data_IF_148601634865
#
_entry.id   IF_148601634865
#
_cell.length_a   1.000
_cell.length_b   1.000
_cell.length_c   1.000
_cell.angle_alpha   90.00
_cell.angle_beta   90.00
_cell.angle_gamma   90.00
#
_symmetry.space_group_name_H-M   'P 1'
#
loop_
_entity.id
_entity.type
_entity.pdbx_description
1 polymer ?
#
# COMPACT_ATOMS: atom_id res chain seq x y z
N UNK A 1 4.46 39.22 -51.39
CA UNK A 1 3.87 38.46 -50.58
C UNK A 1 5.13 37.46 -50.53
N UNK A 2 5.23 37.79 -49.23
CA UNK A 2 6.62 36.58 -48.43
C UNK A 2 5.81 35.33 -47.50
N UNK A 3 5.70 34.56 -47.93
CA UNK A 3 5.10 33.31 -47.10
C UNK A 3 6.80 32.79 -46.50
N UNK A 4 6.10 32.84 -44.95
CA UNK A 4 6.93 32.10 -44.39
C UNK A 4 6.53 30.78 -43.48
N UNK A 5 7.17 29.98 -43.99
CA UNK A 5 6.80 28.53 -43.59
C UNK A 5 7.76 28.46 -42.54
N UNK A 6 6.62 28.29 -41.22
CA UNK A 6 6.73 27.42 -40.24
C UNK A 6 6.99 26.11 -40.01
N UNK A 7 7.88 26.00 -39.84
CA UNK A 7 8.63 24.62 -39.18
C UNK A 7 8.15 24.02 -37.64
N UNK A 8 7.00 23.32 -37.67
CA UNK A 8 6.30 23.14 -36.53
C UNK A 8 7.37 21.85 -36.15
N UNK A 9 8.29 21.85 -35.05
CA UNK A 9 8.79 20.58 -34.79
C UNK A 9 7.70 20.40 -33.29
N UNK A 10 7.24 19.18 -33.86
CA UNK A 10 6.42 17.77 -33.16
C UNK A 10 7.28 17.50 -32.38
N UNK A 11 7.11 17.84 -30.80
CA UNK A 11 7.73 16.76 -30.20
C UNK A 11 6.83 15.77 -29.83
N UNK A 12 7.64 14.31 -30.39
CA UNK A 12 7.06 13.31 -30.31
C UNK A 12 6.80 12.78 -28.62
N UNK A 13 5.65 12.87 -27.93
CA UNK A 13 5.15 12.76 -26.52
C UNK A 13 5.41 10.65 -26.77
N UNK A 14 6.67 10.41 -26.33
CA UNK A 14 6.46 8.81 -26.57
C UNK A 14 5.57 8.71 -24.75
N UNK A 15 4.36 7.91 -25.30
CA UNK A 15 4.48 7.04 -23.96
C UNK A 15 4.99 6.61 -23.14
N UNK A 16 5.50 6.69 -21.95
CA UNK A 16 6.41 6.19 -21.61
C UNK A 16 5.97 4.47 -21.27
N UNK A 17 6.47 3.29 -21.67
CA UNK A 17 5.66 1.66 -21.38
C UNK A 17 5.27 2.05 -19.76
N UNK A 18 4.42 2.51 -19.32
CA UNK A 18 4.31 1.72 -17.69
C UNK A 18 3.96 0.37 -17.53
N UNK A 19 4.93 -0.12 -17.04
CA UNK A 19 4.53 -1.57 -16.65
C UNK A 19 5.25 -2.16 -15.18
N UNK A 20 4.79 -3.08 -14.46
CA UNK A 20 4.95 -3.66 -13.20
C UNK A 20 6.77 -3.55 -13.17
N UNK A 21 6.95 -3.75 -12.70
CA UNK A 21 8.83 -3.99 -12.31
C UNK A 21 9.28 -5.16 -12.49
N UNK A 22 8.67 -6.14 -12.01
CA UNK A 22 9.19 -7.87 -12.69
C UNK A 22 9.18 -7.63 -14.33
N UNK A 23 7.98 -7.38 -14.72
CA UNK A 23 7.94 -7.44 -16.16
C UNK A 23 8.49 -7.11 -17.05
N UNK A 24 9.69 -5.67 -16.63
CA UNK A 24 10.43 -5.14 -16.94
C UNK A 24 12.12 -5.69 -16.71
N UNK A 25 12.00 -7.08 -15.81
CA UNK A 25 13.43 -7.43 -15.54
C UNK A 25 13.89 -6.90 -14.15
N UNK A 26 13.40 -6.50 -13.45
CA UNK A 26 13.40 -5.53 -11.97
C UNK A 26 12.72 -6.73 -11.43
N UNK A 27 13.61 -7.84 -11.21
CA UNK A 27 13.77 -9.23 -9.93
C UNK A 27 14.17 -8.89 -8.68
N UNK A 28 13.10 -7.97 -7.61
CA UNK A 28 13.83 -8.43 -5.82
C UNK A 28 13.48 -9.83 -5.50
N UNK A 29 14.35 -10.09 -4.79
CA UNK A 29 14.26 -11.56 -3.62
C UNK A 29 14.41 -12.61 -4.52
N UNK A 30 13.45 -13.91 -4.16
CA UNK A 30 14.33 -15.47 -4.72
C UNK A 30 12.93 -16.03 -4.75
N UNK A 31 11.80 -15.61 -4.10
CA UNK A 31 10.77 -16.34 -3.89
C UNK A 31 9.71 -16.19 -4.58
N UNK A 32 8.90 -17.16 -5.53
CA UNK A 32 8.04 -17.00 -6.44
C UNK A 32 6.80 -15.95 -6.38
N UNK A 33 6.22 -14.74 -7.18
CA UNK A 33 4.72 -14.12 -6.66
C UNK A 33 3.71 -15.58 -7.06
N UNK A 34 2.82 -14.99 -5.79
CA UNK A 34 1.16 -15.82 -6.74
C UNK A 34 0.99 -15.06 -8.03
N UNK A 35 -0.64 -15.73 -8.26
CA UNK A 35 -0.69 -15.31 -9.44
C UNK A 35 -1.11 -14.31 -10.28
N UNK A 36 -1.28 -13.46 -9.19
CA UNK A 36 -1.62 -11.79 -9.84
C UNK A 36 -0.29 -10.98 -9.55
N UNK A 37 0.76 -11.76 -8.52
CA UNK A 37 1.57 -10.98 -7.94
C UNK A 37 0.75 -9.43 -7.09
N UNK A 38 0.20 -9.71 -6.48
CA UNK A 38 -0.83 -9.13 -5.53
C UNK A 38 -1.45 -9.71 -4.29
N UNK A 39 -1.75 -8.23 -3.51
CA UNK A 39 -1.94 -8.90 -1.78
C UNK A 39 -3.09 -9.60 -2.06
N UNK A 40 -3.93 -9.55 -3.08
CA UNK A 40 -5.53 -9.76 -3.14
C UNK A 40 -5.00 -11.84 -3.75
N UNK A 41 -3.58 -12.18 -3.92
CA UNK A 41 -2.96 -13.50 -3.63
C UNK A 41 -2.99 -14.63 -2.67
N UNK A 42 -3.66 -13.59 -1.68
CA UNK A 42 -3.95 -14.30 -0.44
C UNK A 42 -5.57 -14.61 -0.62
N UNK A 43 -6.24 -15.72 -0.10
CA UNK A 43 -7.56 -16.21 -0.50
C UNK A 43 -8.32 -15.38 0.33
N UNK A 44 -9.64 -14.65 -0.27
CA UNK A 44 -10.52 -14.16 0.60
C UNK A 44 -9.83 -12.77 0.46
N UNK A 45 -8.99 -12.26 0.21
CA UNK A 45 -8.77 -10.66 0.32
C UNK A 45 -9.42 -9.76 -0.80
N UNK A 46 -9.71 -9.15 -0.63
CA UNK A 46 -9.85 -7.80 -1.80
C UNK A 46 -9.81 -6.55 -1.60
N UNK A 47 -9.58 -6.05 -3.06
CA UNK A 47 -9.14 -4.60 -3.09
C UNK A 47 -10.04 -3.74 -3.91
N UNK A 48 -10.20 -2.44 -3.22
CA UNK A 48 -10.98 -1.37 -4.01
C UNK A 48 -10.83 -0.05 -4.13
N UNK A 49 -10.62 0.88 -4.95
CA UNK A 49 -10.15 2.19 -4.99
C UNK A 49 -11.11 3.34 -5.35
N UNK A 50 -11.27 4.33 -4.64
CA UNK A 50 -11.91 5.42 -4.72
C UNK A 50 -10.81 6.26 -5.22
N UNK A 51 -10.73 7.14 -6.65
CA UNK A 51 -9.87 8.30 -7.50
C UNK A 51 -10.78 9.10 -7.26
N UNK A 52 -10.14 10.29 -6.63
CA UNK A 52 -10.83 11.37 -6.70
C UNK A 52 -10.06 12.47 -7.47
N UNK A 53 -10.17 13.14 -8.75
CA UNK A 53 -9.66 13.91 -8.87
C UNK A 53 -10.52 15.39 -9.34
N UNK A 54 -10.59 16.44 -8.68
CA UNK A 54 -11.38 17.38 -8.64
C UNK A 54 -10.85 18.53 -9.03
N UNK A 55 -11.44 19.40 -10.43
CA UNK A 55 -10.76 20.60 -10.59
C UNK A 55 -9.38 20.51 -11.04
N UNK A 56 -8.83 21.40 -10.62
CA UNK A 56 -6.99 21.37 -10.38
C UNK A 56 -7.00 21.67 -9.58
N UNK A 57 -7.04 20.94 -8.13
CA UNK A 57 -6.23 21.51 -7.37
C UNK A 57 -6.57 19.89 -6.04
N UNK A 58 -7.69 18.73 -6.60
CA UNK A 58 -7.61 17.79 -5.92
C UNK A 58 -7.28 16.25 -6.65
N UNK A 59 -6.30 15.81 -5.92
CA UNK A 59 -5.51 14.65 -6.67
C UNK A 59 -5.73 13.80 -4.94
N UNK A 60 -6.24 12.70 -4.65
CA UNK A 60 -6.83 12.14 -3.47
C UNK A 60 -7.69 10.86 -4.09
N UNK A 61 -7.72 9.81 -3.25
CA UNK A 61 -8.60 9.07 -2.92
C UNK A 61 -8.99 8.28 -1.48
N UNK A 62 -9.25 7.11 -1.97
CA UNK A 62 -9.76 6.22 -0.34
C UNK A 62 -9.02 4.86 -1.11
N UNK A 63 -8.33 3.57 -0.71
CA UNK A 63 -8.16 2.39 -0.69
C UNK A 63 -8.79 1.67 0.12
N UNK A 64 -9.87 0.57 0.06
CA UNK A 64 -10.46 -0.14 0.89
C UNK A 64 -9.32 -0.98 0.62
N UNK A 65 -8.99 -2.26 2.15
CA UNK A 65 -8.56 -3.45 1.83
C UNK A 65 -9.23 -4.44 3.20
N UNK A 66 -10.63 -5.36 2.59
CA UNK A 66 -10.80 -6.15 3.20
C UNK A 66 -10.14 -7.44 3.57
N UNK A 67 -9.80 -7.77 4.10
CA UNK A 67 -10.04 -9.54 5.00
C UNK A 67 -10.17 -10.76 4.12
N UNK A 68 -11.62 -10.88 4.03
CA UNK A 68 -12.56 -11.52 3.18
C UNK A 68 -13.56 -10.84 3.02
N UNK A 69 -14.45 -11.14 2.22
CA UNK A 69 -15.96 -10.73 1.69
C UNK A 69 -16.73 -11.49 2.80
N UNK A 70 -16.61 -11.61 4.03
CA UNK A 70 -17.96 -11.64 5.10
C UNK A 70 -17.60 -10.35 5.78
N UNK A 71 -18.61 -10.48 6.76
CA UNK A 71 -18.98 -9.69 7.93
C UNK A 71 -17.81 -9.11 8.98
N UNK A 72 -16.83 -8.88 8.50
CA UNK A 72 -15.64 -8.70 9.67
C UNK A 72 -15.64 -8.40 11.36
N UNK A 73 -16.84 -7.93 11.47
CA UNK A 73 -17.09 -7.37 13.01
C UNK A 73 -17.20 -8.54 13.24
N UNK A 74 -18.23 -9.60 12.82
CA UNK A 74 -18.53 -10.96 13.51
C UNK A 74 -17.32 -12.18 13.20
N UNK A 75 -16.47 -11.83 11.86
CA UNK A 75 -15.32 -12.86 11.64
C UNK A 75 -14.59 -12.31 11.74
N UNK A 76 -14.12 -11.95 12.63
CA UNK A 76 -12.96 -10.83 12.96
C UNK A 76 -11.18 -11.87 12.65
N UNK A 77 -10.60 -10.93 12.05
CA UNK A 77 -8.94 -11.82 11.68
C UNK A 77 -7.62 -11.82 12.38
N UNK A 78 -7.06 -12.09 13.18
CA UNK A 78 -5.94 -12.02 13.77
C UNK A 78 -4.63 -10.58 13.00
N UNK A 79 -4.56 -9.36 13.94
CA UNK A 79 -3.88 -9.04 13.71
C UNK A 79 -3.01 -7.78 14.46
N UNK A 80 -2.04 -7.18 13.77
CA UNK A 80 -0.87 -6.50 14.58
C UNK A 80 -0.60 -5.28 13.87
N UNK A 81 -0.19 -4.27 14.60
CA UNK A 81 0.54 -2.87 14.02
C UNK A 81 1.91 -2.42 14.49
N UNK A 82 2.79 -2.42 13.36
CA UNK A 82 4.25 -2.24 13.95
C UNK A 82 4.33 -0.65 13.52
N UNK A 83 4.86 0.49 14.71
CA UNK A 83 4.95 1.32 14.27
C UNK A 83 6.35 1.16 13.93
N UNK A 84 6.87 2.04 12.70
CA UNK A 84 8.19 2.47 12.34
C UNK A 84 9.01 3.65 12.47
N UNK A 85 8.12 5.07 12.29
CA UNK A 85 7.80 5.87 12.69
C UNK A 85 6.47 6.63 12.51
N UNK A 86 6.70 7.29 13.98
CA UNK A 86 5.17 7.72 14.70
C UNK A 86 4.66 8.27 14.02
N UNK A 87 4.84 9.97 13.14
CA UNK A 87 4.76 10.55 12.29
C UNK A 87 3.74 10.90 11.79
N UNK A 88 2.31 10.01 11.67
CA UNK A 88 1.23 10.00 11.19
C UNK A 88 0.18 9.67 12.12
N UNK A 89 -1.29 9.56 11.22
CA UNK A 89 -2.35 9.64 11.84
C UNK A 89 -3.32 7.97 11.53
N UNK A 90 -2.75 7.08 12.54
CA UNK A 90 -3.99 5.98 12.29
C UNK A 90 -4.64 5.71 12.93
N UNK A 91 -5.91 5.90 12.67
CA UNK A 91 -6.92 5.23 13.48
C UNK A 91 -7.45 4.08 13.88
N UNK A 92 -7.21 3.28 14.88
CA UNK A 92 -7.80 2.41 15.36
C UNK A 92 -6.27 1.15 15.93
N UNK A 93 -5.49 1.90 16.30
CA UNK A 93 -4.39 1.41 16.30
C UNK A 93 -4.40 0.91 17.76
N UNK A 94 -4.64 1.70 18.77
CA UNK A 94 -4.83 1.06 20.85
C UNK A 94 -5.49 -0.31 20.78
N UNK A 95 -6.87 -0.18 20.04
CA UNK A 95 -7.56 -1.18 20.10
C UNK A 95 -6.75 -2.81 19.37
N UNK A 96 -6.45 -2.50 17.94
CA UNK A 96 -5.87 -3.70 17.52
C UNK A 96 -4.48 -4.18 18.48
N UNK A 97 -3.74 -3.30 18.87
CA UNK A 97 -2.57 -3.54 20.07
C UNK A 97 -3.30 -4.70 20.79
N UNK A 98 -4.20 -3.77 21.31
CA UNK A 98 -4.73 -4.32 22.85
C UNK A 98 -5.53 -5.58 22.24
N UNK A 99 -5.88 -5.73 21.74
CA UNK A 99 -6.73 -7.32 20.92
C UNK A 99 -6.32 -8.42 20.05
N UNK A 100 -5.49 -7.59 19.27
CA UNK A 100 -4.62 -8.24 18.26
C UNK A 100 -5.71 -8.88 17.35
N UNK A 101 -6.59 -8.37 16.76
CA UNK A 101 -7.66 -8.28 15.28
C UNK A 101 -8.05 -6.74 14.60
N UNK A 102 -8.70 -7.40 13.88
CA UNK A 102 -9.55 -6.57 12.87
C UNK A 102 -10.72 -6.82 13.17
N UNK A 103 -11.32 -6.14 12.98
CA UNK A 103 -13.27 -5.77 13.34
C UNK A 103 -13.57 -5.02 12.35
N UNK A 104 -12.54 -4.70 11.07
CA UNK A 104 -13.11 -3.77 10.18
C UNK A 104 -12.24 -3.76 9.19
N UNK A 105 -13.05 -3.74 7.75
CA UNK A 105 -12.30 -3.14 6.59
C UNK A 105 -11.00 -2.11 7.21
N UNK A 106 -9.87 -1.74 6.49
CA UNK A 106 -8.71 -1.11 6.40
C UNK A 106 -8.80 -0.28 5.06
N UNK A 107 -8.73 1.04 5.24
CA UNK A 107 -8.86 1.81 4.56
C UNK A 107 -7.62 3.10 4.52
N UNK A 108 -7.41 2.96 3.13
CA UNK A 108 -6.25 4.21 3.56
C UNK A 108 -6.80 5.47 2.37
N UNK A 109 -6.02 6.44 3.21
CA UNK A 109 -6.22 7.85 2.50
C UNK A 109 -5.54 8.76 2.57
N UNK A 110 -5.68 10.77 2.31
CA UNK A 110 -5.20 11.34 3.12
C UNK A 110 -5.15 11.84 4.65
N UNK A 111 -3.99 12.72 4.75
CA UNK A 111 -3.73 12.80 5.97
C UNK A 111 -4.82 13.15 6.72
N UNK A 112 -5.60 14.85 6.43
CA UNK A 112 -6.94 15.45 6.94
C UNK A 112 -8.61 14.44 6.11
N UNK A 113 -8.09 13.70 5.68
CA UNK A 113 -9.37 13.13 5.40
C UNK A 113 -9.48 11.54 6.32
N UNK A 114 -8.70 11.29 7.00
CA UNK A 114 -8.92 9.92 8.14
C UNK A 114 -9.70 9.67 8.86
N UNK A 115 -10.30 10.89 9.62
CA UNK A 115 -11.50 10.97 10.04
C UNK A 115 -12.89 10.66 9.35
N UNK A 116 -12.82 11.82 8.31
CA UNK A 116 -13.60 11.58 7.39
C UNK A 116 -13.76 10.30 7.08
N UNK A 117 -12.92 9.53 6.60
CA UNK A 117 -13.05 8.17 6.23
C UNK A 117 -13.48 7.26 7.15
N UNK A 118 -12.94 7.19 8.53
CA UNK A 118 -13.51 6.48 9.85
C UNK A 118 -15.03 6.99 9.98
N UNK A 119 -15.62 8.20 10.22
CA UNK A 119 -16.55 8.27 10.13
C UNK A 119 -17.40 7.85 9.34
N UNK A 120 -17.37 7.79 7.58
CA UNK A 120 -18.19 6.88 7.19
C UNK A 120 -18.00 5.41 7.36
N UNK A 121 -17.07 4.97 7.60
CA UNK A 121 -16.47 3.27 7.38
C UNK A 121 -17.43 2.98 8.67
N UNK A 122 -17.70 3.50 10.14
CA UNK A 122 -18.63 3.53 10.41
C UNK A 122 -19.76 3.44 10.52
N UNK A 123 -20.79 5.02 9.76
CA UNK A 123 -21.75 4.64 9.77
C UNK A 123 -22.25 3.47 8.65
N UNK A 124 -21.30 3.59 7.51
CA UNK A 124 -21.66 2.02 6.89
C UNK A 124 -22.12 1.02 7.05
N UNK A 125 -20.95 0.78 8.34
CA UNK A 125 -21.32 -0.63 9.38
C UNK A 125 -22.06 -0.55 10.16
N UNK A 126 -22.52 0.18 11.00
CA UNK A 126 -24.15 0.74 11.97
C UNK A 126 -24.85 0.34 10.64
N UNK A 127 -24.85 0.74 9.38
CA UNK A 127 -26.27 0.57 8.29
C UNK A 127 -26.31 -0.84 8.00
N UNK A 128 -24.86 -1.74 8.12
CA UNK A 128 -24.98 -3.16 7.68
C UNK A 128 -25.83 -4.06 8.22
N UNK A 129 -27.00 -4.82 7.59
CA UNK A 129 -27.66 -6.05 7.98
C UNK A 129 -27.01 -6.82 9.08
N UNK A 130 -27.56 -7.21 10.40
CA UNK A 130 -27.21 -7.84 11.49
C UNK A 130 -26.21 -6.74 12.37
N UNK A 131 -26.01 -5.62 12.14
CA UNK A 131 -25.57 -4.93 13.14
C UNK A 131 -26.70 -4.15 14.12
N UNK A 132 -27.30 -4.20 14.09
CA UNK A 132 -28.29 -3.57 14.98
C UNK A 132 -27.97 -3.23 16.80
N UNK A 133 -27.20 -4.30 16.98
CA UNK A 133 -26.99 -4.22 18.33
C UNK A 133 -25.56 -4.37 18.71
N UNK A 134 -25.08 -3.83 17.74
CA UNK A 134 -23.55 -3.50 17.35
C UNK A 134 -23.53 -1.96 18.49
N UNK A 135 -22.69 -1.29 19.55
CA UNK A 135 -22.00 -0.66 20.46
C UNK A 135 -21.44 0.22 20.19
N UNK A 136 -20.36 -0.17 19.61
CA UNK A 136 -18.94 0.74 18.98
C UNK A 136 -18.49 -0.31 18.40
N UNK A 137 -17.24 0.68 17.50
CA UNK A 137 -16.82 -0.57 16.39
C UNK A 137 -15.42 0.49 17.03
N UNK A 138 -14.31 -0.14 15.96
CA UNK A 138 -12.87 0.21 16.06
C UNK A 138 -12.54 0.25 14.49
N UNK A 139 -13.09 1.63 13.85
CA UNK A 139 -12.02 1.58 12.32
C UNK A 139 -11.02 1.23 12.45
N UNK A 140 -10.43 0.75 11.11
CA UNK A 140 -9.28 0.47 11.00
C UNK A 140 -8.67 1.77 9.79
N UNK A 141 -8.62 3.08 9.98
CA UNK A 141 -7.57 4.18 8.56
C UNK A 141 -6.46 4.31 8.99
N UNK A 142 -5.83 4.14 7.48
CA UNK A 142 -4.47 4.70 7.74
C UNK A 142 -4.51 5.95 6.95
N UNK A 143 -3.23 6.69 6.62
CA UNK A 143 -2.64 7.83 6.04
C UNK A 143 -1.39 8.12 5.35
N UNK A 144 -1.10 8.63 4.27
CA UNK A 144 -0.36 9.69 4.04
C UNK A 144 -0.51 10.91 3.45
N UNK A 145 0.58 11.89 3.55
CA UNK A 145 0.05 13.47 2.92
C UNK A 145 0.20 13.67 1.73
N UNK A 146 -0.81 13.60 0.87
CA UNK A 146 -0.86 14.27 -0.48
C UNK A 146 -0.74 15.47 -0.45
N UNK A 147 -1.14 16.45 0.36
CA UNK A 147 -1.56 17.76 0.55
C UNK A 147 -0.07 18.89 0.13
N UNK A 148 0.96 17.82 -0.07
CA UNK A 148 2.13 18.72 -0.09
C UNK A 148 2.41 19.45 -1.64
N UNK A 149 2.26 18.98 -2.84
CA UNK A 149 1.93 19.61 -4.37
C UNK A 149 0.58 19.32 -5.01
N UNK A 150 -0.03 17.84 -5.08
CA UNK A 150 -1.36 17.50 -6.23
C UNK A 150 -2.59 17.85 -5.14
N UNK A 151 -2.94 17.72 -3.97
CA UNK A 151 -4.28 17.70 -3.38
C UNK A 151 -4.27 19.11 -2.76
N UNK A 152 -5.50 20.08 -2.76
CA UNK A 152 -5.74 21.06 -1.78
C UNK A 152 -6.70 20.06 -0.11
N UNK A 153 -5.45 19.57 0.46
CA UNK A 153 -5.52 18.50 1.63
C UNK A 153 -6.82 19.20 2.52
N UNK A 154 -6.65 20.78 2.61
CA UNK A 154 -7.16 21.44 3.42
C UNK A 154 -8.92 21.40 3.41
N UNK A 155 -9.05 21.21 2.34
CA UNK A 155 -10.83 21.40 1.64
C UNK A 155 -11.07 19.90 2.46
N UNK A 156 -10.33 18.63 2.87
CA UNK A 156 -10.63 17.51 3.10
C UNK A 156 -11.43 16.88 2.23
N UNK A 157 -11.54 16.69 0.67
CA UNK A 157 -12.03 16.40 -0.37
C UNK A 157 -13.10 15.06 -0.49
N UNK A 158 -12.32 14.25 0.81
CA UNK A 158 -12.99 12.62 0.80
C UNK A 158 -14.47 12.58 1.70
N UNK A 159 -15.29 12.08 0.86
CA UNK A 159 -16.88 12.45 1.51
C UNK A 159 -17.26 10.95 1.18
N UNK A 160 -18.54 10.29 2.22
CA UNK A 160 -19.17 9.04 2.49
C UNK A 160 -18.93 8.19 0.84
N UNK A 161 -19.32 8.99 -0.26
CA UNK A 161 -19.50 8.29 -1.22
C UNK A 161 -18.13 7.41 -1.74
N UNK A 162 -17.04 8.60 -1.84
CA UNK A 162 -15.97 8.01 -1.90
C UNK A 162 -15.43 6.61 -1.19
N UNK A 163 -15.66 6.51 0.25
CA UNK A 163 -15.82 5.56 0.80
C UNK A 163 -16.38 4.69 0.63
N UNK A 164 -17.82 4.54 0.33
CA UNK A 164 -18.52 3.70 -0.35
C UNK A 164 -18.01 3.35 -1.55
N UNK A 165 -17.90 3.51 -2.48
CA UNK A 165 -17.14 3.43 -4.02
C UNK A 165 -16.06 2.19 -3.75
N UNK A 166 -15.05 2.55 -2.84
CA UNK A 166 -13.72 2.20 -2.36
C UNK A 166 -14.28 0.79 -2.05
N UNK A 167 -14.94 0.25 -0.91
CA UNK A 167 -15.57 -0.76 -0.25
C UNK A 167 -16.72 -1.51 -1.56
N UNK A 168 -17.37 -0.89 -2.14
CA UNK A 168 -18.29 -1.48 -3.07
C UNK A 168 -17.49 -2.44 -4.07
N UNK A 169 -16.30 -1.47 -4.65
CA UNK A 169 -15.86 -1.59 -5.77
C UNK A 169 -14.80 -2.85 -5.19
N UNK A 170 -14.77 -3.38 -4.29
CA UNK A 170 -13.67 -4.09 -3.61
C UNK A 170 -13.24 -5.66 -3.94
N UNK A 171 -12.98 -6.04 -4.86
CA UNK A 171 -12.74 -7.48 -5.46
C UNK A 171 -11.21 -8.22 -5.14
N UNK A 172 -11.43 -9.44 -5.50
CA UNK A 172 -10.11 -9.92 -5.62
C UNK A 172 -9.37 -9.70 -7.14
N UNK A 173 -8.11 -10.77 -7.37
CA UNK A 173 -7.70 -10.48 -8.82
C UNK A 173 -6.76 -9.29 -8.82
N UNK A 174 -6.33 -9.19 -10.02
CA UNK A 174 -5.67 -7.98 -10.31
C UNK A 174 -5.73 -6.62 -9.78
N UNK A 175 -4.60 -5.91 -8.98
CA UNK A 175 -5.34 -4.09 -8.31
C UNK A 175 -4.52 -3.52 -9.00
N UNK A 176 -5.29 -2.50 -9.46
CA UNK A 176 -4.96 -1.28 -10.04
C UNK A 176 -3.72 -0.36 -9.93
N UNK A 177 -2.71 -0.37 -9.60
CA UNK A 177 -1.87 0.63 -9.20
C UNK A 177 -1.18 1.78 -9.63
N UNK A 178 0.06 2.40 -9.05
CA UNK A 178 0.08 3.51 -9.11
C UNK A 178 -0.63 4.89 -8.93
N UNK A 179 -0.82 5.59 -9.80
CA UNK A 179 -1.93 7.29 -9.28
C UNK A 179 -3.57 6.96 -9.07
N UNK A 180 -4.10 6.00 -8.07
CA UNK A 180 -5.07 5.47 -7.80
C UNK A 180 -5.42 5.51 -6.24
N UNK A 181 -6.72 5.93 -6.07
CA UNK A 181 -7.35 5.64 -5.07
C UNK A 181 -6.61 6.51 -4.03
N UNK A 182 -6.50 6.02 -3.14
CA UNK A 182 -5.48 6.88 -1.68
C UNK A 182 -4.21 7.16 -2.04
N UNK A 183 -3.17 6.33 -3.17
CA UNK A 183 -2.09 7.11 -3.47
C UNK A 183 -2.44 7.93 -4.94
N UNK A 184 -3.49 8.75 -5.16
CA UNK A 184 -3.41 9.35 -6.64
C UNK A 184 -2.57 10.96 -6.17
N UNK A 185 -2.80 11.72 -5.19
CA UNK A 185 -1.44 12.48 -4.76
C UNK A 185 -0.45 12.69 -4.44
N UNK A 186 -0.16 11.51 -4.08
CA UNK A 186 1.10 10.39 -3.45
C UNK A 186 2.61 10.85 -4.48
N UNK A 187 3.81 11.15 -3.36
CA UNK A 187 5.15 11.75 -4.71
C UNK A 187 6.03 10.87 -3.28
N UNK A 188 7.24 9.79 -4.03
CA UNK A 188 7.76 8.69 -3.35
C UNK A 188 9.18 9.33 -3.99
N UNK A 189 10.03 9.42 -3.08
CA UNK A 189 11.56 9.70 -3.61
C UNK A 189 11.74 11.12 -4.83
N UNK A 190 11.00 12.11 -4.76
CA UNK A 190 10.70 12.84 -5.46
C UNK A 190 10.22 12.81 -6.31
N UNK A 191 9.64 11.76 -7.09
CA UNK A 191 8.78 11.43 -7.94
C UNK A 191 7.45 10.92 -8.14
N UNK A 192 6.64 11.31 -8.61
CA UNK A 192 5.33 10.53 -8.53
C UNK A 192 5.13 9.04 -7.96
N UNK A 193 4.54 9.05 -6.75
CA UNK A 193 4.49 7.56 -5.97
C UNK A 193 3.01 7.04 -6.46
N UNK A 194 2.17 6.33 -5.71
CA UNK A 194 1.14 5.67 -5.68
C UNK A 194 0.42 4.30 -4.75
N UNK A 195 -0.54 3.74 -5.41
CA UNK A 195 -0.51 2.21 -4.99
C UNK A 195 0.31 1.08 -5.28
N UNK A 196 1.07 0.57 -4.80
CA UNK A 196 1.63 -0.62 -5.28
C UNK A 196 1.28 -1.81 -4.34
N UNK A 197 1.64 -2.99 -4.96
CA UNK A 197 1.49 -4.37 -4.34
C UNK A 197 2.25 -5.27 -4.89
N UNK A 198 2.41 -6.50 -3.78
CA UNK A 198 3.01 -7.46 -4.81
C UNK A 198 2.97 -8.75 -3.43
N UNK A 199 3.32 -10.19 -4.11
CA UNK A 199 3.16 -10.84 -3.14
C UNK A 199 4.49 -12.25 -3.13
N UNK A 200 4.54 -13.12 -2.60
CA UNK A 200 5.14 -14.13 -2.72
C UNK A 200 4.54 -15.69 -2.12
N UNK A 201 4.93 -16.54 -2.62
CA UNK A 201 4.26 -18.32 -1.99
C UNK A 201 5.57 -18.59 -1.56
N UNK A 202 5.38 -19.40 -0.23
CA UNK A 202 6.62 -19.96 0.49
C UNK A 202 5.68 -21.43 1.24
N UNK A 203 7.06 -22.37 1.41
CA UNK A 203 6.67 -23.33 2.01
C UNK A 203 7.06 -23.26 3.42
N UNK A 204 6.59 -23.51 4.20
CA UNK A 204 7.24 -23.42 5.57
C UNK A 204 6.38 -24.43 6.33
N UNK A 205 6.88 -25.12 7.52
CA UNK A 205 6.04 -26.40 7.89
C UNK A 205 5.28 -27.51 6.87
N UNK A 206 6.12 -27.85 5.79
CA UNK A 206 5.32 -28.64 5.16
C UNK A 206 4.23 -28.37 4.16
N UNK A 207 3.67 -27.44 4.44
CA UNK A 207 2.63 -26.67 4.03
C UNK A 207 3.10 -25.03 3.27
N UNK A 208 2.07 -25.03 1.93
CA UNK A 208 2.11 -23.51 1.19
C UNK A 208 1.63 -22.68 1.74
N UNK A 209 1.70 -21.49 2.02
CA UNK A 209 0.96 -19.91 2.40
C UNK A 209 1.61 -19.14 1.35
N UNK A 210 0.96 -18.13 1.69
CA UNK A 210 1.14 -16.87 0.77
C UNK A 210 1.10 -15.51 1.47
N UNK A 211 1.97 -14.68 1.12
CA UNK A 211 2.43 -13.21 1.65
C UNK A 211 2.19 -12.26 0.52
N UNK A 212 0.89 -11.31 1.21
CA UNK A 212 0.71 -10.32 -0.07
C UNK A 212 1.23 -9.12 0.76
N UNK A 213 1.52 -8.41 0.37
CA UNK A 213 1.42 -6.84 0.34
C UNK A 213 0.59 -5.75 -0.45
N UNK A 214 0.76 -4.31 0.12
CA UNK A 214 -0.10 -3.05 -0.62
C UNK A 214 0.54 -1.95 -0.03
N UNK A 215 0.69 -1.41 -0.68
CA UNK A 215 1.54 -0.02 0.13
C UNK A 215 0.85 1.48 -0.84
N UNK A 216 0.65 2.12 0.27
CA UNK A 216 0.50 3.94 -0.11
C UNK A 216 1.80 4.56 -0.38
N UNK A 217 2.99 4.72 -1.34
CA UNK A 217 4.21 5.51 -1.11
C UNK A 217 3.97 6.56 -1.11
N UNK A 218 4.36 7.54 -0.06
CA UNK A 218 4.44 9.50 -0.10
C UNK A 218 5.83 9.62 0.43
N UNK A 219 6.77 8.92 0.90
CA UNK A 219 7.91 8.95 1.26
C UNK A 219 9.55 9.38 0.62
N UNK A 220 10.09 9.92 1.50
CA UNK A 220 11.65 10.36 0.95
C UNK A 220 12.87 9.12 0.43
N UNK A 221 13.83 9.72 0.98
CA UNK A 221 15.16 9.08 1.15
C UNK A 221 15.88 8.71 -0.15
N UNK A 222 16.79 8.15 -1.01
CA UNK A 222 17.73 7.68 -1.52
C UNK A 222 17.24 6.40 -2.39
N UNK A 223 16.28 6.84 -3.44
CA UNK A 223 16.09 5.27 -4.25
C UNK A 223 17.24 4.43 -4.94
N UNK A 224 16.79 3.15 -4.02
CA UNK A 224 17.73 2.45 -4.61
C UNK A 224 16.78 0.79 -5.49
N UNK A 225 17.22 0.42 -6.51
CA UNK A 225 16.21 -0.27 -7.20
C UNK A 225 17.44 -1.49 -7.66
N UNK A 226 17.29 -2.83 -6.68
CA UNK A 226 18.39 -4.18 -6.63
C UNK A 226 19.25 -3.66 -6.04
N UNK A 227 19.94 -2.84 -5.12
CA UNK A 227 20.85 -1.81 -4.29
C UNK A 227 21.76 -1.21 -5.37
N UNK A 228 20.94 -0.93 -6.44
CA UNK A 228 21.45 0.12 -7.54
C UNK A 228 20.82 1.31 -6.92
N UNK A 229 21.55 2.49 -6.44
CA UNK A 229 21.24 3.88 -6.12
C UNK A 229 21.14 4.71 -7.57
N UNK A 230 19.84 3.98 -7.76
CA UNK A 230 18.73 4.85 -9.18
C UNK A 230 18.69 6.53 -8.82
N UNK A 231 18.72 6.28 -7.92
CA UNK A 231 18.04 8.06 -7.47
C UNK A 231 18.87 9.00 -7.47
N UNK A 232 20.02 8.51 -7.81
CA UNK A 232 21.40 9.29 -7.81
C UNK A 232 21.84 9.57 -9.34
N UNK A 233 21.85 8.20 -9.46
CA UNK A 233 22.46 8.28 -11.19
C UNK A 233 21.15 9.00 -12.72
N UNK A 234 19.71 9.12 -11.56
CA UNK A 234 18.82 10.53 -12.29
C UNK A 234 19.01 11.40 -11.76
N UNK A 235 20.28 11.92 -11.03
CA UNK A 235 20.33 13.11 -10.53
C UNK A 235 19.23 13.42 -9.23
N UNK A 236 18.95 12.80 -8.52
CA UNK A 236 18.29 13.42 -7.94
C UNK A 236 19.54 13.60 -6.44
N UNK A 237 19.13 14.27 -5.71
CA UNK A 237 21.20 15.03 -4.83
C UNK A 237 19.55 14.83 -3.54
N UNK A 238 20.28 14.34 -2.25
CA UNK A 238 19.69 14.06 -1.07
C UNK A 238 18.73 13.30 -0.67
N UNK A 239 18.61 13.26 0.32
CA UNK A 239 17.27 12.57 1.21
C UNK A 239 16.03 14.03 0.24
N UNK A 240 15.15 12.66 0.02
CA UNK A 240 13.95 13.38 -0.43
C UNK A 240 12.93 14.01 0.43
N UNK A 241 11.96 14.59 0.39
CA UNK A 241 11.02 15.10 1.29
C UNK A 241 10.78 14.80 2.35
N UNK A 242 10.37 14.88 3.16
CA UNK A 242 9.43 14.16 4.60
C UNK A 242 7.88 14.17 3.78
N UNK A 243 7.98 12.76 4.00
CA UNK A 243 6.84 11.91 4.06
C UNK A 243 6.32 10.85 4.67
N UNK A 244 5.50 9.38 4.14
CA UNK A 244 5.01 8.73 4.93
C UNK A 244 5.00 7.22 4.38
N UNK A 245 4.49 6.28 4.92
CA UNK A 245 3.92 4.92 3.95
C UNK A 245 3.21 4.33 4.96
N UNK A 246 1.83 4.17 3.93
CA UNK A 246 0.99 2.40 4.64
C UNK A 246 1.79 1.29 4.04
N UNK A 247 1.59 0.67 4.62
CA UNK A 247 2.25 -1.06 4.36
C UNK A 247 1.51 -1.73 4.89
N UNK A 248 0.19 -2.83 4.25
CA UNK A 248 -0.56 -3.87 4.63
C UNK A 248 0.23 -5.07 3.91
N UNK A 249 0.02 -5.72 5.02
CA UNK A 249 0.73 -6.96 5.09
C UNK A 249 -0.56 -8.00 5.27
N UNK A 250 -0.99 -9.26 4.40
CA UNK A 250 -1.57 -10.43 4.21
C UNK A 250 -0.87 -11.57 4.76
N UNK A 251 -1.46 -12.38 4.99
CA UNK A 251 -0.81 -13.76 4.87
C UNK A 251 -2.13 -14.86 4.94
N UNK A 252 -2.24 -15.93 4.39
CA UNK A 252 -3.17 -17.46 4.67
C UNK A 252 -2.17 -17.99 5.81
N UNK A 253 -1.26 -17.80 6.40
CA UNK A 253 -0.86 -18.67 7.49
C UNK A 253 -1.10 -18.65 8.64
N UNK A 254 -1.50 -19.83 9.41
CA UNK A 254 -2.17 -19.44 10.44
C UNK A 254 -1.55 -18.94 11.82
N UNK A 255 -1.53 -17.64 11.69
CA UNK A 255 -0.67 -15.87 12.66
C UNK A 255 -1.60 -16.16 13.46
N UNK A 256 -1.21 -16.01 15.02
CA UNK A 256 -1.54 -15.06 15.83
C UNK A 256 -0.95 -13.61 15.99
N UNK A 257 -1.25 -12.29 16.76
CA UNK A 257 -1.43 -11.25 16.71
C UNK A 257 0.19 -11.12 17.05
N UNK A 258 0.90 -12.11 18.12
CA UNK A 258 2.19 -11.72 18.26
C UNK A 258 3.61 -11.83 16.99
N UNK A 259 2.98 -12.64 16.57
CA UNK A 259 3.69 -13.54 15.37
C UNK A 259 3.51 -12.08 14.20
N UNK A 260 2.17 -11.29 13.96
CA UNK A 260 1.92 -10.92 12.66
C UNK A 260 2.61 -9.67 13.34
N UNK A 261 3.33 -9.07 14.72
CA UNK A 261 3.82 -7.93 14.96
C UNK A 261 5.26 -8.25 14.34
N UNK A 262 5.84 -9.28 14.58
CA UNK A 262 7.04 -10.30 14.14
C UNK A 262 7.20 -9.79 12.70
N UNK A 263 5.97 -10.34 11.88
CA UNK A 263 5.86 -9.84 10.50
C UNK A 263 5.90 -8.91 9.81
N UNK A 264 5.21 -8.09 10.67
CA UNK A 264 4.61 -6.25 10.41
C UNK A 264 6.04 -5.68 10.68
N UNK A 265 6.95 -5.68 11.69
CA UNK A 265 8.22 -5.44 11.30
C UNK A 265 9.52 -5.66 10.52
N UNK A 266 8.77 -7.13 9.85
CA UNK A 266 9.91 -7.44 8.40
C UNK A 266 9.51 -6.08 7.14
N UNK A 267 8.70 -5.84 7.06
CA UNK A 267 8.30 -4.73 5.81
C UNK A 267 9.28 -3.80 5.87
N UNK A 268 9.47 -3.25 7.27
CA UNK A 268 10.54 -1.99 7.34
C UNK A 268 11.62 -2.04 6.58
N UNK A 269 12.33 -3.42 6.70
CA UNK A 269 13.35 -3.78 6.38
C UNK A 269 13.37 -3.92 4.98
N UNK A 270 12.15 -4.40 4.27
CA UNK A 270 11.65 -4.07 2.49
C UNK A 270 11.65 -2.82 2.64
N UNK A 271 11.04 -1.34 3.45
CA UNK A 271 11.28 -0.45 3.09
C UNK A 271 12.22 0.26 2.87
N UNK A 272 13.26 -0.09 3.80
CA UNK A 272 15.07 0.44 3.84
C UNK A 272 15.43 0.31 2.92
N UNK A 273 15.48 -1.19 2.07
CA UNK A 273 15.65 -1.83 0.99
C UNK A 273 15.52 -1.01 -0.52
N UNK A 274 14.66 -0.28 -0.33
CA UNK A 274 14.37 0.97 -1.37
C UNK A 274 14.88 2.31 -1.05
N UNK A 275 15.57 2.41 -0.05
CA UNK A 275 16.84 3.38 0.32
C UNK A 275 15.56 4.68 1.21
N UNK A 276 14.54 3.91 2.02
CA UNK A 276 14.07 4.66 2.89
C UNK A 276 14.86 4.96 4.27
N UNK A 277 14.97 5.90 4.96
CA UNK A 277 15.89 6.20 6.39
C UNK A 277 14.93 6.32 7.51
N UNK A 278 13.06 6.54 6.95
CA UNK A 278 12.26 6.87 7.92
C UNK A 278 12.57 8.26 8.67
N UNK A 279 12.58 9.46 7.69
CA UNK A 279 12.58 10.68 8.26
C UNK A 279 11.70 11.25 9.25
N UNK A 280 12.33 12.23 10.03
CA UNK A 280 11.41 12.14 11.36
C UNK A 280 9.92 12.62 10.85
N UNK A 281 9.77 13.78 9.51
CA UNK A 281 8.34 14.00 9.46
C UNK A 281 7.79 12.39 8.72
N UNK A 282 8.23 11.58 8.22
CA UNK A 282 7.38 10.08 7.90
C UNK A 282 6.89 9.12 9.07
N UNK A 283 5.35 9.52 8.66
CA UNK A 283 4.27 8.34 9.09
C UNK A 283 4.51 6.81 8.30
N UNK A 284 5.07 5.92 9.33
CA UNK A 284 5.67 4.45 8.98
C UNK A 284 5.09 3.54 9.60
N UNK A 285 4.15 2.88 8.90
CA UNK A 285 3.18 2.15 9.26
C UNK A 285 2.86 0.82 8.56
N UNK A 286 2.77 -0.73 9.64
CA UNK A 286 2.53 -1.61 9.07
C UNK A 286 1.76 -2.19 9.87
N UNK A 287 0.38 -2.50 9.15
CA UNK A 287 -0.74 -3.22 9.72
C UNK A 287 -0.38 -4.95 9.05
N UNK A 288 -0.63 -5.60 9.87
CA UNK A 288 -0.22 -7.26 9.21
C UNK A 288 -1.27 -7.93 9.48
N UNK A 289 -2.37 -9.02 9.16
CA UNK A 289 -3.79 -10.12 8.96
C UNK A 289 -2.84 -11.03 8.44
N UNK A 290 -3.98 -12.39 9.49
CA UNK A 290 -4.13 -13.59 9.08
C UNK A 290 -5.05 -13.96 8.83
N UNK A 291 -6.15 -14.14 7.19
CA UNK A 291 -7.17 -14.74 6.75
C UNK A 291 -7.17 -15.97 7.10
N UNK A 292 -6.48 -16.91 7.77
CA UNK A 292 -6.55 -18.38 8.07
C UNK A 292 -7.20 -18.57 8.92
N UNK A 293 -8.51 -19.82 8.84
CA UNK A 293 -9.65 -20.12 9.03
C UNK A 293 -9.56 -20.72 10.75
N UNK A 294 -8.47 -21.01 10.95
CA UNK A 294 -8.30 -21.74 12.39
C UNK A 294 -7.82 -20.69 13.31
N UNK A 295 -7.52 -19.39 12.78
CA UNK A 295 -6.85 -18.57 13.56
C UNK A 295 -8.37 -17.54 13.57
N UNK A 296 -8.87 -17.39 12.66
CA UNK A 296 -10.30 -16.23 13.40
C UNK A 296 -10.52 -16.18 14.46
N UNK A 297 -10.92 -14.81 14.88
CA UNK A 297 -12.00 -14.07 15.93
C UNK A 297 -13.60 -13.78 16.07
N UNK A 298 -14.52 -14.98 17.01
CA UNK A 298 -15.61 -14.42 16.67
C UNK A 298 -16.06 -13.91 17.56
N UNK A 299 -16.34 -12.49 17.95
CA UNK A 299 -16.95 -11.93 19.63
C UNK A 299 -18.21 -13.19 20.46
N UNK A 300 -18.02 -12.98 21.62
CA UNK A 300 -18.92 -14.32 22.30
C UNK A 300 -18.43 -14.94 22.20
N UNK A 301 -17.63 -15.71 21.66
CA UNK A 301 -16.90 -17.04 21.89
C UNK A 301 -15.45 -16.65 23.42
N UNK A 302 -16.24 -17.77 24.43
CA UNK A 302 -15.35 -17.57 25.60
C UNK A 302 -14.48 -18.33 25.63
N UNK A 303 -14.28 -19.31 24.83
CA UNK A 303 -12.99 -19.95 24.46
C UNK A 303 -12.60 -20.39 22.95
N UNK A 304 -11.64 -19.38 22.69
CA UNK A 304 -10.81 -19.80 21.22
C UNK A 304 -10.36 -21.25 21.03
N UNK A 305 -10.19 -21.90 20.25
CA UNK A 305 -9.09 -23.03 19.93
C UNK A 305 -8.56 -22.40 18.71
N UNK A 306 -7.38 -22.72 18.88
CA UNK A 306 -6.33 -22.08 17.10
C UNK A 306 -5.10 -23.04 17.45
N UNK A 307 -4.77 -23.48 15.69
CA UNK A 307 -3.54 -23.45 15.49
C UNK A 307 -2.59 -22.86 14.86
N UNK A 308 -1.77 -22.43 15.37
CA UNK A 308 -0.95 -21.55 14.67
C UNK A 308 0.96 -22.04 14.23
N UNK A 309 0.85 -21.56 13.75
CA UNK A 309 2.41 -21.79 13.06
C UNK A 309 3.25 -21.72 14.24
N UNK A 310 4.35 -22.21 14.60
CA UNK A 310 5.50 -22.25 15.70
C UNK A 310 6.36 -21.51 15.19
N UNK A 311 7.01 -20.85 16.16
CA UNK A 311 8.36 -19.40 15.91
C UNK A 311 9.36 -19.92 14.77
N UNK A 312 9.72 -21.47 14.72
CA UNK A 312 11.06 -21.37 14.12
C UNK A 312 10.54 -21.76 12.34
N UNK A 313 9.20 -22.06 11.84
CA UNK A 313 8.65 -22.15 10.75
C UNK A 313 8.21 -20.07 10.02
N UNK A 314 8.81 -19.74 11.31
CA UNK A 314 8.03 -18.39 10.49
C UNK A 314 9.07 -17.64 9.57
N UNK A 315 10.75 -17.79 9.53
CA UNK A 315 11.49 -17.25 8.64
C UNK A 315 11.17 -17.08 7.05
N UNK A 316 10.28 -18.28 6.67
CA UNK A 316 10.35 -18.14 5.13
C UNK A 316 9.12 -17.15 4.81
N UNK A 317 8.55 -16.60 6.17
CA UNK A 317 7.29 -15.38 6.09
C UNK A 317 7.91 -14.42 5.75
N UNK A 318 8.83 -14.45 6.99
CA UNK A 318 9.92 -12.62 7.26
C UNK A 318 10.24 -12.82 5.69
N UNK A 319 11.24 -13.94 4.92
CA UNK A 319 11.38 -12.98 3.61
C UNK A 319 10.88 -12.93 2.49
N UNK A 320 9.33 -13.20 2.65
CA UNK A 320 8.35 -13.20 1.90
C UNK A 320 8.06 -11.85 2.16
N UNK A 321 7.80 -11.12 3.76
CA UNK A 321 7.51 -9.62 3.50
C UNK A 321 8.23 -8.87 3.30
N UNK A 322 9.37 -9.10 3.60
CA UNK A 322 10.96 -8.28 2.86
C UNK A 322 10.71 -7.83 1.47
N UNK A 323 10.87 -9.26 0.36
CA UNK A 323 10.92 -9.21 -0.93
C UNK A 323 9.59 -8.57 -1.43
N UNK A 324 8.03 -9.04 -0.70
CA UNK A 324 6.87 -8.20 -0.81
C UNK A 324 7.21 -6.99 -1.10
N UNK A 325 7.45 -6.69 -0.07
CA UNK A 325 7.49 -4.77 0.46
C UNK A 325 8.55 -4.06 -0.55
N UNK A 326 9.11 -4.75 -0.76
CA UNK A 326 10.55 -4.27 -1.47
C UNK A 326 9.84 -3.95 -3.12
N UNK A 327 8.96 -5.16 -3.28
CA UNK A 327 8.34 -5.81 -5.12
C UNK A 327 7.52 -4.37 -4.96
N UNK A 328 6.27 -3.78 -3.93
CA UNK A 328 4.96 -3.48 -4.09
C UNK A 328 5.82 -1.99 -4.00
N UNK A 329 6.69 -1.63 -3.41
CA UNK A 329 7.12 0.20 -3.36
C UNK A 329 7.81 0.36 -4.87
N UNK A 330 8.81 -0.13 -5.59
CA UNK A 330 9.08 -0.36 -6.92
C UNK A 330 7.40 -0.39 -7.81
N UNK A 331 6.68 -1.00 -7.98
CA UNK A 331 5.42 -1.08 -8.52
C UNK A 331 4.43 0.15 -8.59
N UNK A 332 4.87 0.85 -7.13
CA UNK A 332 3.78 1.91 -7.39
C UNK A 332 4.60 3.53 -7.57
N UNK A 333 5.89 3.15 -7.79
CA UNK A 333 6.74 4.16 -8.52
C UNK A 333 6.59 3.70 -10.27
N UNK A 334 6.78 2.51 -11.19
CA UNK A 334 6.68 2.07 -12.10
C UNK A 334 5.59 2.29 -12.87
N UNK A 335 4.24 2.20 -12.42
CA UNK A 335 3.35 2.34 -12.35
C UNK A 335 2.37 3.88 -12.47
N UNK A 336 3.08 4.75 -11.79
CA UNK A 336 2.36 5.66 -11.27
C UNK A 336 2.26 6.48 -12.85
N UNK A 337 1.86 7.61 -12.90
CA UNK A 337 1.75 8.67 -14.06
C UNK A 337 2.17 10.09 -13.73
N UNK A 338 2.22 10.82 -14.66
CA UNK A 338 2.64 11.96 -14.26
C UNK A 338 1.40 12.87 -13.61
N UNK A 339 1.59 13.79 -12.49
CA UNK A 339 -0.22 13.99 -12.25
C UNK A 339 0.15 15.83 -12.55
N UNK A 340 -0.84 16.75 -12.74
CA UNK A 340 -0.77 17.72 -12.04
C UNK A 340 -1.76 18.35 -11.90
N UNK A 341 -1.69 19.13 -10.42
CA UNK A 341 -2.71 20.11 -9.66
C UNK A 341 -2.10 21.41 -9.56
N UNK A 342 -3.09 22.10 -8.94
CA UNK A 342 -2.53 23.61 -8.24
C UNK A 342 -1.35 24.47 -9.11
N UNK A 343 -0.86 24.06 -10.67
CA UNK A 343 0.23 24.44 -10.90
C UNK A 343 1.38 23.92 -11.09
N UNK A 344 1.23 23.07 -9.69
CA UNK A 344 2.49 21.73 -9.35
C UNK A 344 2.23 20.48 -11.06
N UNK A 345 3.55 20.20 -11.02
CA UNK A 345 3.35 18.51 -11.66
C UNK A 345 4.18 17.87 -10.76
N UNK A 346 4.23 17.00 -10.98
CA UNK A 346 5.01 15.62 -10.29
C UNK A 346 5.17 14.38 -11.27
N UNK A 347 6.86 14.32 -11.61
CA UNK A 347 6.51 13.34 -12.60
C UNK A 347 7.12 11.72 -12.15
N UNK A 348 6.42 11.25 -13.24
CA UNK A 348 6.76 9.92 -13.04
C UNK A 348 8.27 9.54 -13.46
N UNK A 349 8.45 8.52 -12.35
CA UNK A 349 9.78 8.34 -12.08
C UNK A 349 9.90 7.31 -14.47
N UNK A 350 11.45 8.18 -14.91
CA UNK A 350 11.62 7.56 -16.08
C UNK A 350 12.20 6.52 -15.98
N UNK A 351 11.64 5.33 -15.92
CA UNK A 351 11.41 3.69 -16.41
C UNK A 351 12.61 3.48 -16.94
N UNK A 352 12.70 4.47 -18.37
CA UNK A 352 13.31 3.73 -19.62
C UNK A 352 14.91 4.15 -19.06
N UNK A 353 14.92 5.21 -18.48
CA UNK A 353 16.59 5.70 -18.38
C UNK A 353 17.02 5.02 -16.88
N UNK A 354 15.87 4.62 -15.97
CA UNK A 354 16.30 3.34 -14.69
C UNK A 354 16.56 2.19 -15.32
N UNK A 355 15.99 1.64 -15.84
CA UNK A 355 16.14 0.52 -16.80
C UNK A 355 17.48 0.08 -17.31
N UNK A 356 17.96 1.63 -18.21
CA UNK A 356 19.10 1.79 -18.80
C UNK A 356 20.60 1.79 -17.47
N UNK A 357 20.05 2.36 -16.28
CA UNK A 357 21.46 1.94 -15.59
C UNK A 357 21.25 0.91 -14.75
N UNK A 358 20.17 0.19 -14.79
CA UNK A 358 19.99 -1.25 -14.06
C UNK A 358 20.89 -2.27 -15.03
N UNK A 359 20.59 -2.06 -16.49
CA UNK A 359 21.52 -2.88 -17.04
C UNK A 359 22.57 -2.76 -17.14
N UNK A 360 23.31 -1.05 -17.26
CA UNK A 360 25.04 -0.88 -17.07
C UNK A 360 25.67 -1.55 -16.19
N UNK A 361 24.52 -2.00 -14.80
CA UNK A 361 24.88 -1.94 -13.61
C UNK A 361 24.92 -4.03 -13.39
N UNK A 362 24.42 -4.79 -14.12
CA UNK A 362 24.15 -5.83 -14.32
C UNK A 362 23.26 -6.73 -13.73
N UNK A 363 22.16 -5.24 -13.17
CA UNK A 363 21.03 -5.93 -12.02
C UNK A 363 19.92 -6.07 -12.95
N UNK A 364 19.46 -6.19 -14.07
CA UNK A 364 18.44 -6.77 -14.55
C UNK A 364 18.43 -8.52 -14.80
N UNK A 365 17.19 -9.15 -14.59
CA UNK A 365 17.61 -10.39 -14.58
C UNK A 365 16.42 -10.86 -16.50
#
# INVERSE_FOLDING_TARGET
MLVLLLLSATASLHAQHRARARALGVVPGTLPPGRHNAITDVAGVRVGHATVREGDSVRTGVTAILPHGGNIFFDRVPAAIYVGNGFGKLIGLTQVAELGELETPILLTCTLCVWRAADALVARLLAAPGMEQVRSINPVVGETNDGYALNAIRRRPIAPVHVHAALEGAMGGPVPEGSVGAGTGTVAFGWKGGMGTSSRRVTAADSGWTVGVIVQTNFGGDLHILGVPVGRELGRKGLARPGSIMIVVATDAPVLSRNLQRLAARAIIGLGRTGSVMDNGSGDYVIAFSTHPAVRRHPRTERHSSAELGDDAMSPLFQAVVEATEEAIYNSLFTATTERAGGNIVEALPVEAALEILRKRGALR
#
